data_IF_189926974096
#
_entry.id   IF_189926974096
#
_cell.length_a   1.000
_cell.length_b   1.000
_cell.length_c   1.000
_cell.angle_alpha   90.00
_cell.angle_beta   90.00
_cell.angle_gamma   90.00
#
_symmetry.space_group_name_H-M   'P 1'
#
loop_
_entity.id
_entity.type
_entity.pdbx_description
1 polymer ?
#
# COMPACT_ATOMS: atom_id res chain seq x y z
N UNK A 1 27.10 -28.52 -20.01
CA UNK A 1 27.98 -28.55 -18.74
C UNK A 1 28.75 -27.29 -18.27
N UNK A 2 28.95 -27.25 -17.39
CA UNK A 2 29.53 -25.58 -17.22
C UNK A 2 31.00 -25.90 -17.40
N UNK A 3 31.66 -24.39 -18.27
CA UNK A 3 32.64 -24.52 -18.53
C UNK A 3 34.20 -25.09 -17.88
N UNK A 4 33.58 -24.79 -16.97
CA UNK A 4 34.47 -24.75 -15.45
C UNK A 4 34.39 -26.73 -15.23
N UNK A 5 33.65 -27.21 -15.68
CA UNK A 5 33.30 -28.96 -15.32
C UNK A 5 34.57 -29.29 -16.36
N UNK A 6 34.11 -29.45 -17.63
CA UNK A 6 34.90 -29.65 -18.65
C UNK A 6 36.31 -29.14 -18.22
N UNK A 7 36.42 -27.76 -17.80
CA UNK A 7 38.08 -27.79 -17.66
C UNK A 7 38.40 -28.82 -16.65
N UNK A 8 37.77 -29.65 -15.19
CA UNK A 8 38.29 -29.72 -14.74
C UNK A 8 38.11 -31.33 -15.36
N UNK A 9 37.50 -31.34 -16.03
CA UNK A 9 37.91 -33.16 -16.75
C UNK A 9 39.16 -32.81 -17.47
N UNK A 10 39.58 -32.17 -18.47
CA UNK A 10 40.83 -32.01 -19.03
C UNK A 10 42.10 -31.93 -18.16
N UNK A 11 41.62 -31.50 -16.92
CA UNK A 11 42.87 -31.39 -16.35
C UNK A 11 43.13 -32.52 -15.34
N UNK A 12 41.94 -33.17 -15.08
CA UNK A 12 42.04 -34.78 -14.54
C UNK A 12 41.75 -36.03 -15.11
N UNK A 13 41.11 -35.70 -16.31
CA UNK A 13 41.50 -37.37 -17.23
C UNK A 13 42.48 -37.30 -18.60
N UNK A 14 42.76 -35.72 -19.03
CA UNK A 14 43.29 -35.42 -19.69
C UNK A 14 44.74 -35.28 -19.33
N UNK A 15 45.10 -34.95 -18.23
CA UNK A 15 46.31 -34.33 -17.27
C UNK A 15 46.99 -33.24 -17.99
N UNK A 16 45.56 -32.40 -18.59
CA UNK A 16 46.09 -31.35 -19.14
C UNK A 16 46.51 -30.27 -18.26
N UNK A 17 47.55 -28.82 -18.33
CA UNK A 17 47.96 -28.07 -17.82
C UNK A 17 46.82 -27.04 -17.14
N UNK A 18 46.05 -26.43 -16.24
CA UNK A 18 45.19 -25.86 -15.78
C UNK A 18 44.78 -24.57 -16.80
N UNK A 19 46.12 -24.04 -16.97
CA UNK A 19 46.34 -22.60 -18.15
C UNK A 19 46.17 -22.82 -19.32
N UNK A 20 46.27 -24.32 -19.67
CA UNK A 20 45.91 -24.94 -21.32
C UNK A 20 44.15 -24.90 -21.45
N UNK A 21 43.69 -25.87 -20.58
CA UNK A 21 42.51 -26.45 -20.06
C UNK A 21 41.67 -24.97 -20.15
N UNK A 22 42.24 -23.82 -19.07
CA UNK A 22 40.84 -22.38 -19.03
C UNK A 22 41.25 -22.25 -20.52
N UNK A 23 41.83 -21.96 -21.37
CA UNK A 23 42.36 -21.32 -22.21
C UNK A 23 41.16 -22.17 -23.77
N UNK A 24 41.15 -23.63 -23.54
CA UNK A 24 40.48 -24.00 -24.52
C UNK A 24 39.10 -24.16 -24.42
N UNK A 25 38.77 -23.86 -22.71
CA UNK A 25 37.13 -23.86 -22.62
C UNK A 25 36.65 -22.65 -22.46
N UNK A 26 37.64 -21.67 -22.75
CA UNK A 26 37.36 -19.67 -22.63
C UNK A 26 37.16 -19.18 -21.63
N UNK A 27 37.66 -20.17 -20.36
CA UNK A 27 37.68 -19.86 -18.93
C UNK A 27 39.05 -18.85 -18.21
N UNK A 28 38.24 -17.56 -17.58
CA UNK A 28 39.49 -17.14 -16.95
C UNK A 28 40.55 -18.02 -15.82
N UNK A 29 41.54 -18.00 -15.53
CA UNK A 29 42.05 -18.93 -14.47
C UNK A 29 41.24 -18.12 -12.96
N UNK A 30 41.01 -17.23 -12.96
CA UNK A 30 40.35 -16.49 -11.84
C UNK A 30 39.26 -17.33 -12.02
N UNK A 31 38.13 -17.72 -12.68
CA UNK A 31 37.37 -18.00 -12.35
C UNK A 31 36.70 -19.83 -12.58
N UNK A 32 38.52 -20.31 -12.81
CA UNK A 32 38.82 -21.92 -12.72
C UNK A 32 39.14 -22.18 -10.95
N UNK A 33 39.70 -21.26 -10.37
CA UNK A 33 39.91 -21.48 -8.90
C UNK A 33 39.15 -20.59 -7.81
N UNK A 34 38.33 -19.81 -8.53
CA UNK A 34 37.66 -19.02 -7.59
C UNK A 34 36.02 -19.23 -7.78
N UNK A 35 35.33 -20.21 -7.62
CA UNK A 35 33.53 -20.04 -8.30
C UNK A 35 32.97 -19.16 -7.67
N UNK A 36 32.02 -18.89 -8.20
CA UNK A 36 31.50 -18.03 -8.24
C UNK A 36 30.32 -18.22 -6.35
N UNK A 37 29.83 -17.94 -5.71
CA UNK A 37 29.47 -17.80 -4.28
C UNK A 37 27.76 -18.68 -5.27
N UNK A 38 27.75 -19.37 -4.48
CA UNK A 38 26.25 -20.18 -4.61
C UNK A 38 24.99 -19.10 -4.49
N UNK A 39 24.09 -18.62 -5.82
CA UNK A 39 22.96 -17.63 -5.63
C UNK A 39 22.44 -17.66 -3.86
N UNK A 40 22.05 -18.87 -3.32
CA UNK A 40 21.35 -18.71 -2.25
C UNK A 40 22.61 -17.75 -0.95
N UNK A 41 23.41 -18.22 -1.12
CA UNK A 41 24.73 -17.50 -0.40
C UNK A 41 24.84 -15.77 -0.32
N UNK A 42 25.09 -15.29 -2.02
CA UNK A 42 25.13 -13.76 -2.04
C UNK A 42 23.44 -13.78 -1.82
N UNK A 43 22.79 -14.04 -2.15
CA UNK A 43 21.64 -13.42 -2.10
C UNK A 43 20.97 -13.79 -0.18
N UNK A 44 21.67 -14.17 0.31
CA UNK A 44 21.01 -14.79 2.05
C UNK A 44 20.46 -13.32 2.49
N UNK A 45 21.33 -12.60 2.62
CA UNK A 45 20.76 -11.15 3.47
C UNK A 45 19.68 -10.34 2.52
N UNK A 46 19.25 -10.35 1.66
CA UNK A 46 17.78 -9.99 0.47
C UNK A 46 17.13 -11.13 1.05
N UNK A 47 17.19 -12.26 0.53
CA UNK A 47 16.17 -13.30 1.29
C UNK A 47 15.59 -13.02 2.89
N UNK A 48 16.78 -13.06 3.36
CA UNK A 48 15.96 -12.86 5.06
C UNK A 48 15.38 -11.93 4.89
N UNK A 49 15.72 -10.57 4.61
CA UNK A 49 14.97 -9.23 4.80
C UNK A 49 13.57 -9.14 3.82
N UNK A 50 13.58 -9.84 2.48
CA UNK A 50 12.27 -10.14 1.83
C UNK A 50 11.40 -10.89 2.91
N UNK A 51 11.95 -12.13 3.14
CA UNK A 51 10.66 -12.72 4.40
C UNK A 51 10.35 -11.94 5.25
N UNK A 52 11.19 -11.27 6.23
CA UNK A 52 10.51 -10.60 7.48
C UNK A 52 10.01 -9.87 6.80
N UNK A 53 10.01 -8.81 5.91
CA UNK A 53 9.24 -7.59 5.07
C UNK A 53 8.01 -8.33 4.52
N UNK A 54 7.59 -9.43 4.29
CA UNK A 54 6.50 -9.93 3.71
C UNK A 54 5.74 -10.48 4.84
N UNK A 55 6.43 -11.47 5.83
CA UNK A 55 5.98 -11.64 7.03
C UNK A 55 5.13 -10.59 7.22
N UNK A 56 5.72 -9.43 7.97
CA UNK A 56 5.06 -8.33 8.40
C UNK A 56 4.13 -7.98 7.50
N UNK A 57 4.03 -7.90 6.62
CA UNK A 57 3.26 -7.16 5.33
C UNK A 57 2.97 -7.60 4.19
N UNK A 58 2.06 -9.05 4.27
CA UNK A 58 1.85 -9.86 3.24
C UNK A 58 1.42 -9.45 2.06
N UNK A 59 0.57 -8.27 2.27
CA UNK A 59 -0.52 -7.58 1.08
C UNK A 59 0.53 -6.68 -0.38
N UNK A 60 1.40 -6.25 0.95
CA UNK A 60 2.63 -5.36 -0.21
C UNK A 60 2.93 -5.65 -1.49
N UNK A 61 3.00 -4.76 -2.30
CA UNK A 61 3.57 -5.52 -3.96
C UNK A 61 5.25 -4.77 -3.69
N UNK A 62 5.92 -5.53 -4.91
CA UNK A 62 7.44 -5.68 -4.62
C UNK A 62 7.91 -3.92 -4.19
N UNK A 63 7.09 -2.87 -4.83
CA UNK A 63 7.35 -1.53 -4.68
C UNK A 63 7.35 -0.82 -3.62
N UNK A 64 6.47 -1.24 -2.52
CA UNK A 64 6.14 -1.01 -1.00
C UNK A 64 7.21 -1.36 0.10
N UNK A 65 7.55 -3.22 -0.57
CA UNK A 65 8.56 -3.55 0.31
C UNK A 65 9.77 -3.07 -0.15
N UNK A 66 10.54 -2.96 -1.02
CA UNK A 66 11.34 -2.24 -1.58
C UNK A 66 11.44 -0.92 -0.86
N UNK A 67 10.62 -0.41 -0.99
CA UNK A 67 10.68 0.99 -0.61
C UNK A 67 10.66 0.93 1.23
N UNK A 68 10.09 0.06 1.42
CA UNK A 68 10.44 -0.02 3.31
C UNK A 68 12.06 -0.66 3.80
N UNK A 69 12.42 -1.88 2.84
CA UNK A 69 13.81 -1.75 2.57
C UNK A 69 14.55 -0.59 2.73
N UNK A 70 14.27 0.31 1.98
CA UNK A 70 15.46 1.40 1.59
C UNK A 70 15.26 2.60 3.07
N UNK A 71 13.86 2.51 3.54
CA UNK A 71 13.83 3.39 4.77
C UNK A 71 14.40 2.93 6.04
N UNK A 72 14.58 1.43 6.35
CA UNK A 72 15.22 0.67 6.94
C UNK A 72 16.68 0.68 6.88
N UNK A 73 17.48 1.07 6.11
CA UNK A 73 18.92 1.36 5.50
C UNK A 73 19.29 0.46 4.37
N UNK A 74 18.62 0.10 4.05
CA UNK A 74 19.01 -1.36 2.63
C UNK A 74 20.03 -0.59 1.49
N UNK A 75 20.70 -0.26 1.01
CA UNK A 75 21.29 0.37 0.00
C UNK A 75 21.08 -0.87 -1.09
N UNK A 76 20.24 -1.92 -1.42
CA UNK A 76 20.40 -2.83 -2.59
C UNK A 76 19.74 -1.98 -3.59
N UNK A 77 20.39 -2.51 -5.17
CA UNK A 77 19.66 -2.17 -5.94
C UNK A 77 17.94 -2.71 -6.07
N UNK A 78 17.20 -2.14 -6.64
CA UNK A 78 15.94 -2.76 -6.76
C UNK A 78 15.98 -4.05 -8.15
N UNK A 79 16.76 -4.10 -8.90
CA UNK A 79 16.85 -5.19 -9.71
C UNK A 79 17.59 -6.30 -9.27
N UNK A 80 18.62 -6.14 -8.29
CA UNK A 80 18.63 -7.42 -7.63
C UNK A 80 17.86 -7.88 -6.88
N UNK A 81 16.80 -6.77 -6.15
CA UNK A 81 16.39 -7.41 -4.93
C UNK A 81 14.70 -7.81 -5.60
N UNK A 82 14.29 -7.68 -7.10
CA UNK A 82 13.55 -7.67 -8.10
C UNK A 82 13.72 -9.37 -8.11
N UNK A 83 14.89 -9.77 -8.76
CA UNK A 83 15.37 -11.05 -9.11
C UNK A 83 15.20 -12.04 -8.24
N UNK A 84 15.53 -11.42 -6.70
CA UNK A 84 15.38 -12.57 -5.59
C UNK A 84 13.56 -12.72 -5.44
N UNK A 85 13.11 -11.68 -5.06
CA UNK A 85 11.65 -11.56 -4.58
C UNK A 85 10.79 -12.29 -5.90
N UNK A 86 11.24 -12.44 -7.12
CA UNK A 86 10.63 -13.38 -8.08
C UNK A 86 11.28 -15.24 -7.91
N UNK A 87 12.43 -14.83 -7.69
CA UNK A 87 12.40 -16.01 -7.23
C UNK A 87 12.04 -16.87 -6.13
N UNK A 88 11.48 -16.14 -5.09
CA UNK A 88 10.72 -16.53 -4.04
C UNK A 88 9.67 -16.88 -4.10
N UNK A 89 8.99 -16.51 -5.62
CA UNK A 89 7.55 -16.12 -5.69
C UNK A 89 6.73 -15.86 -5.08
N UNK A 90 7.56 -14.55 -4.66
CA UNK A 90 6.72 -13.37 -3.49
C UNK A 90 5.34 -12.81 -4.16
N UNK A 91 5.35 -12.70 -5.78
CA UNK A 91 4.58 -12.00 -6.39
C UNK A 91 3.25 -12.28 -6.12
N UNK A 92 2.45 -11.21 -6.20
CA UNK A 92 0.64 -11.27 -5.43
C UNK A 92 0.08 -12.03 -6.68
N UNK A 93 -0.89 -12.72 -6.81
CA UNK A 93 -1.70 -13.11 -7.76
C UNK A 93 -2.14 -11.66 -8.26
N UNK A 94 -2.32 -11.91 -9.94
CA UNK A 94 -2.65 -10.78 -10.94
C UNK A 94 -4.48 -10.64 -10.66
N UNK A 95 -4.88 -10.27 -10.07
CA UNK A 95 -6.26 -9.93 -10.13
C UNK A 95 -6.95 -9.70 -12.14
N UNK A 96 -7.67 -10.69 -12.31
CA UNK A 96 -7.86 -10.79 -13.87
C UNK A 96 -8.84 -9.69 -14.06
N UNK A 97 -9.05 -8.39 -14.48
CA UNK A 97 -9.83 -7.11 -14.25
C UNK A 97 -10.54 -7.76 -15.70
N UNK A 98 -12.27 -8.06 -15.23
CA UNK A 98 -12.74 -8.12 -16.79
C UNK A 98 -12.60 -6.74 -17.01
N UNK A 99 -12.63 -6.73 -18.90
CA UNK A 99 -12.01 -5.98 -19.60
C UNK A 99 -13.25 -4.77 -19.75
N UNK A 100 -14.11 -4.16 -18.62
CA UNK A 100 -14.83 -3.37 -18.90
C UNK A 100 -14.20 -1.95 -19.87
N UNK A 101 -15.45 -1.41 -20.88
CA UNK A 101 -15.24 -0.60 -21.68
C UNK A 101 -14.69 0.33 -21.14
N UNK A 102 -13.56 1.35 -21.82
CA UNK A 102 -13.10 2.40 -21.42
C UNK A 102 -14.25 3.55 -21.27
N UNK A 103 -14.53 4.10 -19.69
CA UNK A 103 -15.09 5.39 -19.62
C UNK A 103 -14.22 6.53 -19.81
N UNK A 104 -14.64 7.59 -20.69
CA UNK A 104 -14.41 8.78 -20.63
C UNK A 104 -14.16 9.48 -19.09
N UNK A 105 -12.52 9.02 -18.50
CA UNK A 105 -12.66 9.45 -17.01
C UNK A 105 -12.76 11.14 -17.27
N UNK A 106 -13.17 11.90 -15.98
CA UNK A 106 -12.89 13.50 -16.51
C UNK A 106 -12.09 12.80 -15.01
N UNK A 107 -10.43 13.72 -14.89
CA UNK A 107 -9.70 13.55 -13.83
C UNK A 107 -10.19 14.94 -12.89
N UNK A 108 -10.30 14.21 -11.66
CA UNK A 108 -10.89 14.74 -10.63
C UNK A 108 -9.16 16.13 -10.17
N UNK A 109 -9.30 17.52 -10.29
CA UNK A 109 -8.40 18.15 -10.34
C UNK A 109 -8.81 18.40 -9.19
N UNK A 110 -8.00 17.83 -8.00
CA UNK A 110 -8.20 18.50 -6.64
C UNK A 110 -6.99 19.38 -6.53
N UNK A 111 -7.00 20.83 -6.42
CA UNK A 111 -5.83 21.52 -6.44
C UNK A 111 -5.17 20.99 -4.98
N UNK A 112 -3.96 21.12 -4.93
CA UNK A 112 -2.60 20.25 -4.08
C UNK A 112 -2.61 21.67 -3.11
N UNK A 113 -3.95 22.34 -2.51
CA UNK A 113 -4.07 23.01 -1.27
C UNK A 113 -4.15 22.25 -0.12
N UNK A 114 -3.93 22.29 0.73
CA UNK A 114 -4.32 22.11 2.61
C UNK A 114 -5.97 22.62 2.26
N UNK A 115 -6.50 22.29 3.24
CA UNK A 115 -7.86 22.37 3.89
C UNK A 115 -8.93 23.04 2.61
N UNK A 116 -8.60 22.64 1.46
CA UNK A 116 -9.32 23.27 0.24
C UNK A 116 -11.06 22.69 0.32
N UNK A 117 -10.47 21.07 0.11
CA UNK A 117 -11.45 20.11 0.04
C UNK A 117 -11.22 18.76 0.92
N UNK A 118 -12.33 18.37 2.03
CA UNK A 118 -12.66 17.11 3.11
C UNK A 118 -13.13 16.71 2.74
N UNK A 119 -12.80 15.32 2.08
CA UNK A 119 -13.67 13.42 1.66
C UNK A 119 -14.25 13.19 2.55
N UNK A 120 -15.31 12.88 2.75
CA UNK A 120 -15.82 12.26 3.93
C UNK A 120 -16.47 10.48 3.47
N UNK A 121 -16.33 9.40 3.81
CA UNK A 121 -17.23 8.75 3.43
C UNK A 121 -17.17 7.67 4.46
N UNK A 122 -18.23 6.50 4.09
CA UNK A 122 -18.30 5.63 5.78
C UNK A 122 -18.42 4.15 5.32
N UNK A 123 -17.57 3.79 5.52
CA UNK A 123 -17.34 1.92 5.82
C UNK A 123 -18.52 1.16 6.50
N UNK A 124 -18.49 0.21 6.44
CA UNK A 124 -18.58 -0.83 7.58
C UNK A 124 -18.17 -2.09 7.41
N UNK A 125 -17.60 -2.35 8.74
CA UNK A 125 -16.75 -3.49 9.04
C UNK A 125 -17.22 -4.39 10.12
N UNK A 126 -17.04 -5.77 10.00
CA UNK A 126 -17.26 -6.55 10.90
C UNK A 126 -16.03 -7.19 11.71
N UNK A 127 -15.95 -7.09 13.46
CA UNK A 127 -15.49 -7.36 14.37
C UNK A 127 -15.25 -8.74 14.56
N UNK A 128 -14.09 -9.36 14.82
CA UNK A 128 -14.05 -10.84 14.92
C UNK A 128 -14.87 -11.67 16.25
N UNK A 129 -15.73 -10.64 16.80
CA UNK A 129 -16.83 -10.98 17.07
C UNK A 129 -18.30 -11.18 16.86
N UNK A 130 -18.03 -10.57 15.60
CA UNK A 130 -19.51 -10.53 14.65
C UNK A 130 -20.46 -9.60 14.39
N UNK A 131 -19.73 -8.52 15.13
CA UNK A 131 -20.32 -7.18 15.54
C UNK A 131 -19.96 -6.31 14.18
N UNK A 132 -20.94 -5.84 14.01
CA UNK A 132 -20.76 -4.76 12.96
C UNK A 132 -20.74 -3.19 13.36
N UNK A 133 -19.43 -2.84 12.70
CA UNK A 133 -19.18 -1.00 13.12
C UNK A 133 -19.27 -0.43 11.90
N UNK A 134 -19.44 0.65 11.83
CA UNK A 134 -19.56 1.98 11.17
C UNK A 134 -18.26 2.36 11.21
N UNK A 135 -17.61 2.89 10.32
CA UNK A 135 -16.12 4.20 10.32
C UNK A 135 -16.37 5.22 9.29
N UNK A 136 -16.22 6.42 9.84
CA UNK A 136 -16.18 7.11 9.28
C UNK A 136 -14.86 7.65 9.08
N UNK A 137 -14.35 8.07 7.89
CA UNK A 137 -12.82 8.34 7.31
C UNK A 137 -13.10 9.51 7.04
N UNK A 138 -11.89 10.74 7.07
CA UNK A 138 -12.21 11.96 6.59
C UNK A 138 -10.41 12.28 5.85
N UNK A 139 -10.44 12.63 5.06
CA UNK A 139 -9.31 12.60 4.24
C UNK A 139 -8.90 14.66 3.96
N UNK A 140 -7.86 14.79 3.63
CA UNK A 140 -7.62 16.17 2.66
C UNK A 140 -7.48 15.88 1.41
N UNK A 141 -7.99 16.38 1.00
CA UNK A 141 -7.75 15.35 -0.77
C UNK A 141 -6.66 16.70 -1.65
N UNK A 142 -5.74 17.81 -0.94
CA UNK A 142 -5.23 18.18 -1.45
C UNK A 142 -3.68 17.23 -1.27
N UNK A 143 -3.25 16.81 0.14
CA UNK A 143 -2.53 16.19 0.23
C UNK A 143 -2.37 14.78 0.23
N UNK A 144 -4.07 14.24 0.33
CA UNK A 144 -4.49 12.93 0.08
C UNK A 144 -3.82 12.51 1.76
N UNK A 145 -3.89 12.72 2.80
CA UNK A 145 -3.64 12.43 4.15
C UNK A 145 -5.15 12.14 4.72
N UNK A 146 -5.10 11.11 5.28
CA UNK A 146 -6.03 10.98 6.59
C UNK A 146 -5.98 11.99 7.48
N UNK A 147 -7.58 12.38 7.93
CA UNK A 147 -7.18 13.39 8.47
C UNK A 147 -7.55 12.57 10.12
N UNK A 148 -8.78 11.77 9.97
CA UNK A 148 -9.78 11.02 11.19
C UNK A 148 -10.44 9.77 10.07
N UNK A 149 -10.44 9.00 11.69
CA UNK A 149 -10.93 7.25 11.30
C UNK A 149 -12.01 7.04 12.74
N UNK A 150 -13.22 7.73 12.43
CA UNK A 150 -14.19 7.53 13.38
C UNK A 150 -14.66 5.87 13.16
N UNK A 151 -14.85 5.60 14.67
CA UNK A 151 -15.28 4.11 14.72
C UNK A 151 -16.69 4.36 16.04
N UNK A 152 -17.82 3.50 15.64
CA UNK A 152 -19.00 3.52 16.57
C UNK A 152 -19.66 2.54 15.69
N UNK A 153 -20.62 1.98 16.52
CA UNK A 153 -21.73 1.00 16.27
C UNK A 153 -22.85 1.98 15.17
N UNK A 154 -22.85 2.90 15.59
CA UNK A 154 -23.85 4.06 15.15
C UNK A 154 -23.38 5.58 15.02
N UNK A 155 -23.38 5.93 14.09
CA UNK A 155 -22.20 7.15 13.54
C UNK A 155 -23.43 8.11 13.04
N UNK A 156 -24.56 9.13 13.92
CA UNK A 156 -25.45 9.70 13.29
C UNK A 156 -24.73 10.91 13.34
N UNK A 157 -25.75 12.00 12.47
CA UNK A 157 -25.02 13.15 12.00
C UNK A 157 -24.94 13.80 13.46
N UNK A 158 -25.24 14.45 14.30
CA UNK A 158 -24.64 15.08 15.29
C UNK A 158 -22.94 14.55 16.24
N UNK A 159 -22.66 13.17 15.41
CA UNK A 159 -21.49 12.72 16.03
C UNK A 159 -20.20 12.83 14.75
N UNK A 160 -21.30 12.87 13.61
CA UNK A 160 -19.85 13.07 12.41
C UNK A 160 -19.71 15.02 12.56
N UNK A 161 -20.68 15.54 13.23
CA UNK A 161 -20.43 16.88 13.52
C UNK A 161 -19.63 17.11 14.47
N UNK A 162 -19.37 16.20 15.50
CA UNK A 162 -18.46 16.32 16.74
C UNK A 162 -17.25 16.02 15.98
N UNK A 163 -16.96 15.06 14.84
CA UNK A 163 -15.30 15.02 14.26
C UNK A 163 -15.31 15.89 13.98
N UNK A 164 -16.04 16.71 12.86
CA UNK A 164 -15.73 17.49 12.34
C UNK A 164 -15.42 18.86 13.08
N UNK A 165 -16.09 18.79 14.14
CA UNK A 165 -15.30 20.20 15.51
C UNK A 165 -14.17 19.98 15.95
N UNK A 166 -13.98 18.76 16.29
CA UNK A 166 -12.60 18.20 16.59
C UNK A 166 -11.61 17.90 15.50
N UNK A 167 -11.75 18.08 14.35
CA UNK A 167 -11.06 18.55 13.17
C UNK A 167 -10.75 19.70 12.58
N UNK A 168 -11.48 20.48 12.76
CA UNK A 168 -11.21 21.86 12.29
C UNK A 168 -10.28 22.71 13.96
N UNK A 169 -10.48 22.13 14.68
CA UNK A 169 -9.71 22.47 16.00
C UNK A 169 -8.16 22.49 15.64
N UNK A 170 -8.10 20.91 15.10
CA UNK A 170 -6.80 20.33 15.04
C UNK A 170 -6.67 20.98 13.54
N UNK A 171 -6.55 21.33 12.91
CA UNK A 171 -6.20 21.58 11.13
C UNK A 171 -7.03 22.52 10.35
N UNK A 172 -7.38 23.51 11.39
CA UNK A 172 -8.29 24.72 10.85
C UNK A 172 -9.36 23.93 9.62
N UNK A 173 -10.26 25.36 9.61
CA UNK A 173 -11.80 25.06 8.72
C UNK A 173 -11.11 24.67 7.30
N UNK A 174 -11.93 23.83 6.55
CA UNK A 174 -11.97 23.59 4.76
C UNK A 174 -12.71 24.34 4.56
N UNK A 175 -12.73 24.55 3.29
CA UNK A 175 -13.72 25.39 2.42
C UNK A 175 -14.56 24.58 2.28
N UNK A 176 -14.12 23.34 1.38
CA UNK A 176 -15.71 22.45 1.30
C UNK A 176 -15.30 21.04 1.63
N UNK A 177 -16.55 20.73 2.32
CA UNK A 177 -16.32 19.18 2.11
C UNK A 177 -17.06 18.40 0.82
N UNK A 178 -16.60 17.29 0.84
CA UNK A 178 -17.55 16.09 -0.43
C UNK A 178 -17.87 14.74 0.18
N UNK A 179 -18.95 14.79 0.19
CA UNK A 179 -19.81 13.50 0.55
C UNK A 179 -21.00 13.07 -0.07
N UNK A 180 -21.04 11.77 0.00
CA UNK A 180 -22.11 11.34 -0.86
C UNK A 180 -23.46 11.87 -0.31
N UNK A 181 -24.73 11.05 -0.85
CA UNK A 181 -25.79 11.35 -0.24
C UNK A 181 -26.70 10.52 0.89
N UNK A 182 -25.41 10.35 1.62
CA UNK A 182 -26.11 9.42 2.70
C UNK A 182 -27.17 10.24 3.88
N UNK A 183 -27.91 9.79 4.74
CA UNK A 183 -28.61 10.41 5.11
C UNK A 183 -28.01 10.95 7.14
N UNK A 184 -26.75 10.63 6.94
CA UNK A 184 -25.82 11.37 7.70
C UNK A 184 -25.51 12.59 7.27
N UNK A 185 -25.34 12.67 6.27
CA UNK A 185 -24.88 13.99 5.57
C UNK A 185 -25.34 15.03 5.26
N UNK A 186 -27.44 14.24 5.12
CA UNK A 186 -28.12 15.33 4.42
C UNK A 186 -29.01 15.78 5.29
N UNK A 187 -28.65 15.23 7.24
CA UNK A 187 -29.63 15.71 8.03
C UNK A 187 -29.22 16.89 8.35
N UNK A 188 -30.27 17.36 8.88
CA UNK A 188 -30.08 18.76 9.44
C UNK A 188 -29.01 19.15 10.13
N UNK A 189 -28.54 18.55 11.36
CA UNK A 189 -27.27 18.85 11.72
C UNK A 189 -26.14 19.04 10.90
N UNK A 190 -25.78 18.39 10.28
CA UNK A 190 -24.57 18.42 9.41
C UNK A 190 -24.63 19.44 8.34
N UNK A 191 -26.08 19.83 7.84
CA UNK A 191 -26.02 21.09 6.85
C UNK A 191 -26.34 22.31 7.66
N UNK A 192 -26.48 22.40 8.81
CA UNK A 192 -26.76 23.75 9.96
C UNK A 192 -24.87 24.10 10.60
N UNK A 193 -23.90 22.88 10.50
CA UNK A 193 -22.66 22.96 10.91
C UNK A 193 -22.31 23.28 9.79
N UNK A 194 -22.21 23.09 8.65
CA UNK A 194 -21.79 23.88 7.12
C UNK A 194 -22.11 25.08 6.82
N UNK A 195 -23.14 25.53 7.21
CA UNK A 195 -23.53 26.61 7.25
C UNK A 195 -23.27 27.73 8.23
N UNK A 196 -23.24 27.14 9.38
CA UNK A 196 -22.28 27.81 10.29
C UNK A 196 -21.30 27.94 9.99
N UNK A 197 -19.87 27.34 9.84
CA UNK A 197 -18.96 27.53 9.57
C UNK A 197 -18.41 27.94 8.29
N UNK A 198 -19.05 28.12 7.52
CA UNK A 198 -19.42 28.78 5.76
C UNK A 198 -18.30 27.95 4.51
N UNK A 199 -19.16 25.87 4.99
CA UNK A 199 -18.46 25.07 4.43
C UNK A 199 -18.81 24.87 3.43
N UNK A 200 -19.11 24.55 2.43
CA UNK A 200 -19.57 24.63 0.80
C UNK A 200 -19.53 22.79 0.88
N UNK A 201 -20.50 22.43 0.86
CA UNK A 201 -20.96 21.04 0.38
C UNK A 201 -21.06 20.61 -0.62
N UNK A 202 -20.07 19.71 -1.18
CA UNK A 202 -20.24 19.14 -2.72
C UNK A 202 -20.77 17.51 -2.55
N UNK A 203 -22.14 17.17 -2.72
CA UNK A 203 -22.37 16.03 -3.04
C UNK A 203 -21.92 15.42 -4.35
N UNK A 204 -21.80 14.09 -4.42
CA UNK A 204 -21.08 13.47 -5.25
C UNK A 204 -22.93 12.95 -6.70
N UNK A 205 -23.05 13.21 -7.45
CA UNK A 205 -23.86 12.84 -8.18
C UNK A 205 -24.01 11.26 -8.66
N UNK A 206 -25.21 11.14 -8.42
CA UNK A 206 -25.21 9.36 -8.27
C UNK A 206 -24.70 8.69 -9.84
N UNK A 207 -24.10 8.03 -9.94
CA UNK A 207 -23.80 7.19 -10.54
C UNK A 207 -22.06 7.63 -11.14
N UNK A 208 -21.59 8.25 -10.52
CA UNK A 208 -20.24 8.86 -10.65
C UNK A 208 -19.37 8.80 -9.96
N UNK A 209 -19.02 7.31 -9.25
CA UNK A 209 -17.62 7.01 -7.96
C UNK A 209 -16.78 7.99 -8.78
N UNK A 210 -16.66 7.99 -9.88
CA UNK A 210 -15.06 8.61 -9.85
C UNK A 210 -14.99 9.89 -9.31
N UNK A 211 -16.24 10.61 -8.82
CA UNK A 211 -15.99 12.23 -7.85
C UNK A 211 -15.51 11.81 -6.58
N UNK A 212 -15.49 10.84 -5.81
CA UNK A 212 -14.75 10.32 -4.36
C UNK A 212 -13.95 9.64 -4.73
N UNK A 213 -13.15 9.48 -5.80
CA UNK A 213 -11.85 8.23 -6.31
C UNK A 213 -10.72 8.32 -5.17
N UNK A 214 -10.54 9.55 -4.35
CA UNK A 214 -9.39 10.04 -3.57
C UNK A 214 -9.75 9.21 -2.37
N UNK A 215 -10.94 9.01 -1.45
CA UNK A 215 -11.37 8.73 -0.13
C UNK A 215 -11.59 6.69 -0.51
N UNK A 216 -12.11 6.61 -1.51
CA UNK A 216 -12.61 5.18 -2.22
C UNK A 216 -11.05 4.54 -2.18
N UNK A 217 -10.24 5.08 -2.91
CA UNK A 217 -8.66 4.56 -2.76
C UNK A 217 -8.25 4.57 -1.15
N UNK A 218 -7.88 5.28 -0.52
CA UNK A 218 -8.10 5.84 1.02
C UNK A 218 -8.22 4.25 2.15
N UNK A 219 -9.74 4.00 1.69
CA UNK A 219 -10.54 3.10 2.58
C UNK A 219 -10.42 2.00 1.94
N UNK A 220 -9.94 1.88 0.54
CA UNK A 220 -9.34 0.04 0.02
C UNK A 220 -8.01 -0.33 0.51
N UNK A 221 -7.01 1.13 0.92
CA UNK A 221 -6.03 0.75 1.31
C UNK A 221 -5.47 0.85 2.78
N UNK A 222 -6.70 1.36 3.67
CA UNK A 222 -7.31 1.04 5.37
C UNK A 222 -7.33 -0.06 5.46
N UNK A 223 -8.75 -0.57 4.77
CA UNK A 223 -9.49 -2.42 4.50
C UNK A 223 -8.45 -3.03 4.08
N UNK A 224 -7.47 -2.93 3.65
CA UNK A 224 -6.43 -4.13 3.07
C UNK A 224 -5.59 -3.73 3.97
N UNK A 225 -4.65 -3.14 4.46
CA UNK A 225 -3.54 -2.77 4.66
C UNK A 225 -3.72 -2.86 6.51
N UNK A 226 -4.73 -2.66 6.86
CA UNK A 226 -5.33 -2.77 8.58
C UNK A 226 -6.06 -3.47 8.97
N UNK A 227 -6.91 -3.22 8.23
CA UNK A 227 -8.63 -3.95 9.31
C UNK A 227 -8.57 -5.58 8.57
N UNK A 228 -7.93 -5.77 7.49
CA UNK A 228 -7.59 -7.20 7.25
C UNK A 228 -6.23 -8.13 7.95
N UNK A 229 -5.73 -6.95 8.13
CA UNK A 229 -4.41 -7.94 8.62
C UNK A 229 -4.67 -7.92 10.30
N UNK A 230 -5.15 -7.10 11.21
CA UNK A 230 -5.45 -7.47 12.45
C UNK A 230 -6.72 -7.99 12.80
N UNK A 231 -6.63 -8.69 13.93
CA UNK A 231 -8.27 -8.82 14.48
C UNK A 231 -8.17 -8.18 15.72
N UNK A 232 -9.77 -7.71 15.56
CA UNK A 232 -9.93 -6.55 16.39
C UNK A 232 -11.53 -7.08 17.43
N UNK A 233 -10.80 -7.72 18.38
CA UNK A 233 -11.85 -8.18 19.28
C UNK A 233 -12.96 -7.39 19.99
N UNK A 234 -12.40 -6.15 20.37
CA UNK A 234 -13.57 -5.07 20.78
C UNK A 234 -13.68 -3.73 19.96
N UNK A 235 -14.95 -3.54 20.06
CA UNK A 235 -14.77 -2.24 19.44
C UNK A 235 -14.71 -0.87 20.35
N UNK A 236 -13.84 -1.34 21.32
CA UNK A 236 -13.75 -0.11 22.72
C UNK A 236 -12.19 0.44 22.82
N UNK A 237 -11.64 -0.31 21.98
CA UNK A 237 -10.07 0.13 21.83
C UNK A 237 -10.41 1.23 20.52
N UNK A 238 -10.21 2.55 20.85
CA UNK A 238 -9.84 3.75 19.74
C UNK A 238 -8.88 3.60 19.36
N UNK A 239 -8.88 2.54 17.50
CA UNK A 239 -7.95 2.25 16.83
C UNK A 239 -7.10 4.13 16.97
N UNK A 240 -6.29 4.26 18.09
CA UNK A 240 -5.25 5.55 17.58
C UNK A 240 -4.21 4.87 16.77
N UNK A 241 -4.35 4.87 15.39
CA UNK A 241 -3.27 4.63 14.34
C UNK A 241 -2.57 6.03 13.80
N UNK A 242 -2.05 6.56 14.18
CA UNK A 242 -1.37 7.89 14.30
C UNK A 242 -0.50 7.21 12.87
N UNK A 243 -0.79 7.27 11.69
CA UNK A 243 0.26 7.15 10.59
C UNK A 243 1.44 7.66 10.67
#
# INVERSE_FOLDING_TARGET
MAKRQIAEVLVQEHQLPVQRACRVVRLSRTAYYQPPLPASRRDAAVIAALTDAVTRYPRWGFWKLFDRLRVEGRTWNHKHVHRVYCALRLNLPRRTTRRVPRRIRQPLTAPPVLNQTWALDFMTETLYDGRRVRLLTVIDEGNREGLEIAMGVSLPSRRVVRVLNELVALHGRPTAVRVDNGPEFTAQPFVDWCAEHGVATHYIQPGKPDQNAYIERFNRSYRTEVLHAHLFESGLDPLRWTV
#
